data_IF_954105310769
#
_entry.id   IF_954105310769
#
_cell.length_a   1.000
_cell.length_b   1.000
_cell.length_c   1.000
_cell.angle_alpha   90.00
_cell.angle_beta   90.00
_cell.angle_gamma   90.00
#
_symmetry.space_group_name_H-M   'P 1'
#
loop_
_entity.id
_entity.type
_entity.pdbx_description
1 polymer ?
#
# COMPACT_ATOMS: atom_id res chain seq x y z
N UNK A 1 29.19 -1.23 -13.93
CA UNK A 1 28.89 -2.89 -12.74
C UNK A 1 27.55 -2.43 -11.70
N UNK A 2 26.37 -3.33 -12.62
CA UNK A 2 25.37 -3.38 -11.73
C UNK A 2 25.37 -4.21 -10.87
N UNK A 3 26.16 -4.12 -9.08
CA UNK A 3 25.67 -5.29 -8.65
C UNK A 3 24.22 -4.89 -7.84
N UNK A 4 23.83 -6.13 -6.92
CA UNK A 4 22.17 -6.51 -6.65
C UNK A 4 21.89 -5.55 -5.29
N UNK A 5 20.43 -5.25 -5.93
CA UNK A 5 19.71 -4.42 -4.58
C UNK A 5 20.42 -4.96 -3.58
N UNK A 6 20.59 -6.01 -2.69
CA UNK A 6 20.81 -6.36 -1.24
C UNK A 6 22.69 -6.03 -0.86
N UNK A 7 23.04 -5.73 -2.22
CA UNK A 7 24.73 -4.99 -1.53
C UNK A 7 24.70 -3.71 -1.58
N UNK A 8 23.20 -2.66 -1.44
CA UNK A 8 23.16 -1.63 -1.55
C UNK A 8 22.61 -1.43 -0.06
N UNK A 9 21.92 -1.68 0.56
CA UNK A 9 21.37 -1.63 1.73
C UNK A 9 21.52 -0.23 2.56
N UNK A 10 22.55 0.14 2.67
CA UNK A 10 22.90 2.16 3.11
C UNK A 10 23.01 2.84 1.93
N UNK A 11 22.55 2.48 0.85
CA UNK A 11 22.16 3.73 0.20
C UNK A 11 20.84 4.02 -0.51
N UNK A 12 20.15 4.53 0.14
CA UNK A 12 18.74 5.15 0.66
C UNK A 12 17.96 5.35 -0.64
N UNK A 13 18.60 5.83 -1.37
CA UNK A 13 18.16 6.14 -2.51
C UNK A 13 17.97 4.99 -3.62
N UNK A 14 18.84 4.52 -3.58
CA UNK A 14 18.62 3.43 -4.68
C UNK A 14 17.78 2.17 -3.77
N UNK A 15 17.44 2.04 -3.09
CA UNK A 15 16.45 1.39 -1.92
C UNK A 15 15.18 1.66 -2.27
N UNK A 16 15.03 2.98 -2.25
CA UNK A 16 13.38 3.63 -2.25
C UNK A 16 13.09 3.36 -4.45
N UNK A 17 14.12 4.08 -4.86
CA UNK A 17 13.80 3.16 -6.09
C UNK A 17 13.54 2.14 -6.83
N UNK A 18 14.51 1.02 -5.90
CA UNK A 18 13.80 -0.26 -6.14
C UNK A 18 12.74 -0.85 -5.30
N UNK A 19 12.13 -0.40 -4.78
CA UNK A 19 10.94 -0.46 -4.04
C UNK A 19 9.82 -0.88 -5.26
N UNK A 20 8.77 -1.75 -5.22
CA UNK A 20 7.93 -2.18 -6.02
C UNK A 20 8.81 -2.61 -7.48
N UNK A 21 10.42 -2.55 -7.38
CA UNK A 21 10.75 -2.70 -8.61
C UNK A 21 11.14 -4.20 -9.59
N UNK A 22 10.21 -5.00 -8.97
CA UNK A 22 10.07 -5.89 -9.37
C UNK A 22 10.35 -6.92 -10.39
N UNK A 23 10.59 -7.29 -11.68
CA UNK A 23 10.35 -7.44 -13.12
C UNK A 23 9.41 -8.20 -13.43
N UNK A 24 8.80 -9.04 -12.08
CA UNK A 24 7.88 -9.56 -12.07
C UNK A 24 6.14 -9.23 -11.33
N UNK A 25 6.62 -8.33 -10.90
CA UNK A 25 5.08 -7.30 -10.35
C UNK A 25 4.40 -7.32 -11.33
N UNK A 26 3.11 -7.68 -10.70
CA UNK A 26 1.59 -7.78 -11.34
C UNK A 26 0.73 -6.32 -11.26
N UNK A 27 0.94 -5.17 -11.67
CA UNK A 27 0.14 -4.24 -11.44
C UNK A 27 -1.43 -3.96 -12.27
N UNK A 28 -2.25 -3.87 -11.73
CA UNK A 28 -3.61 -4.21 -12.49
C UNK A 28 -3.94 -2.79 -13.43
N UNK A 29 -3.32 -1.53 -12.75
CA UNK A 29 -3.32 -0.51 -13.06
C UNK A 29 -2.50 -0.30 -14.32
N UNK A 30 -1.20 -1.40 -14.61
CA UNK A 30 -0.23 -0.93 -15.54
C UNK A 30 -0.71 -2.18 -16.61
N UNK A 31 -1.42 -2.98 -16.26
CA UNK A 31 -1.94 -4.08 -17.22
C UNK A 31 -1.73 -3.17 -18.36
N UNK A 32 -1.30 -4.50 -19.58
CA UNK A 32 -0.68 -5.73 -19.50
C UNK A 32 0.64 -6.01 -19.24
N UNK A 33 1.27 -4.87 -19.04
CA UNK A 33 2.92 -4.24 -18.79
C UNK A 33 3.06 -5.20 -17.17
N UNK A 34 4.14 -5.94 -17.17
CA UNK A 34 4.74 -6.39 -15.72
C UNK A 34 5.78 -5.53 -15.35
N UNK A 35 6.30 -5.25 -14.31
CA UNK A 35 7.10 -5.04 -13.51
C UNK A 35 7.13 -3.76 -12.61
N UNK A 36 8.07 -2.92 -12.28
CA UNK A 36 7.97 -2.07 -11.34
C UNK A 36 7.27 -0.66 -11.79
N UNK A 37 6.44 -0.73 -12.68
CA UNK A 37 5.63 0.72 -13.20
C UNK A 37 4.05 0.33 -13.18
N UNK A 38 3.75 1.82 -13.04
CA UNK A 38 2.01 2.08 -12.87
C UNK A 38 1.77 2.74 -13.98
N UNK A 39 0.32 3.26 -13.95
CA UNK A 39 -0.07 4.58 -14.65
C UNK A 39 -0.58 5.54 -13.55
N UNK A 40 0.36 6.84 -13.70
CA UNK A 40 -0.21 8.12 -13.18
C UNK A 40 -1.17 8.15 -13.77
N UNK A 41 -2.88 8.40 -12.86
CA UNK A 41 -3.92 8.49 -13.44
C UNK A 41 -4.52 9.53 -13.39
N UNK A 42 -4.21 10.72 -13.51
CA UNK A 42 -4.76 12.07 -13.61
C UNK A 42 -3.73 12.34 -15.18
N UNK A 43 -2.58 11.84 -15.60
CA UNK A 43 -2.07 12.23 -16.69
C UNK A 43 -2.29 10.84 -18.06
N UNK A 44 -2.32 9.54 -17.20
CA UNK A 44 -2.17 8.70 -18.12
C UNK A 44 -1.32 7.42 -18.36
N UNK A 45 -0.16 8.43 -17.93
CA UNK A 45 1.39 8.50 -18.18
C UNK A 45 1.88 7.00 -17.55
N UNK A 46 2.38 6.06 -18.55
CA UNK A 46 3.02 4.76 -17.84
C UNK A 46 4.15 5.30 -16.96
N UNK A 47 4.58 5.17 -15.84
CA UNK A 47 6.07 5.65 -15.20
C UNK A 47 6.36 4.18 -14.36
N UNK A 48 8.05 4.33 -14.43
CA UNK A 48 7.97 3.53 -12.93
C UNK A 48 7.41 4.27 -11.79
N UNK A 49 7.39 2.86 -10.82
CA UNK A 49 6.37 3.41 -9.39
C UNK A 49 7.25 4.28 -8.39
N UNK A 50 8.40 4.90 -8.99
CA UNK A 50 9.33 5.91 -8.37
C UNK A 50 8.60 7.10 -8.83
N UNK A 51 8.84 6.99 -9.98
CA UNK A 51 8.29 8.57 -10.65
C UNK A 51 7.40 8.98 -10.61
N UNK A 52 6.51 7.57 -10.74
CA UNK A 52 4.66 7.95 -10.19
C UNK A 52 4.35 8.45 -8.38
N UNK A 53 5.20 8.43 -7.80
CA UNK A 53 5.27 8.70 -6.76
C UNK A 53 5.81 9.84 -6.03
N UNK A 54 7.02 10.57 -6.81
CA UNK A 54 7.39 11.52 -6.80
C UNK A 54 6.36 12.35 -7.56
N UNK A 55 5.67 12.08 -8.22
CA UNK A 55 4.45 13.22 -9.28
C UNK A 55 3.17 13.61 -8.32
N UNK A 56 3.47 12.07 -7.64
CA UNK A 56 2.05 12.94 -6.69
C UNK A 56 2.56 13.00 -5.23
N UNK A 57 3.25 13.41 -4.92
CA UNK A 57 4.07 14.13 -3.90
C UNK A 57 4.11 15.31 -4.25
N UNK A 58 4.18 15.71 -5.52
CA UNK A 58 4.67 16.91 -6.06
C UNK A 58 3.30 17.91 -6.28
N UNK A 59 2.21 16.47 -6.66
CA UNK A 59 0.82 17.38 -6.54
C UNK A 59 0.01 17.15 -5.11
N UNK A 60 0.66 16.87 -4.19
CA UNK A 60 0.31 16.81 -2.73
C UNK A 60 -0.93 15.88 -2.59
N UNK A 61 -0.64 14.82 -3.38
CA UNK A 61 -1.59 13.25 -3.75
C UNK A 61 -1.01 12.53 -2.75
N UNK A 62 -2.05 12.16 -1.90
CA UNK A 62 -1.68 11.30 -0.84
C UNK A 62 -1.52 9.80 -1.29
N UNK A 63 -0.98 8.79 -1.08
CA UNK A 63 -0.99 7.19 -1.89
C UNK A 63 -1.71 6.05 -0.99
N UNK A 64 -2.58 5.09 -1.37
CA UNK A 64 -2.64 3.66 -1.07
C UNK A 64 -1.98 2.62 -2.22
N UNK A 65 -1.89 1.18 -1.68
CA UNK A 65 -1.89 0.16 -2.21
C UNK A 65 -2.89 -0.79 -1.63
N UNK A 66 -3.81 -1.27 -2.99
CA UNK A 66 -4.55 -2.23 -3.27
C UNK A 66 -3.81 -3.44 -3.58
N UNK A 67 -4.26 -4.47 -2.24
CA UNK A 67 -3.60 -5.99 -2.65
C UNK A 67 -4.60 -7.32 -2.31
N UNK A 68 -4.46 -8.77 -3.22
CA UNK A 68 -5.04 -9.38 -2.78
C UNK A 68 -4.65 -10.35 -1.64
N UNK A 69 -4.72 -11.39 -1.28
CA UNK A 69 -4.61 -12.30 -0.51
C UNK A 69 -2.84 -12.38 -0.31
N UNK A 70 -2.34 -12.52 1.38
CA UNK A 70 -0.78 -12.73 1.74
C UNK A 70 0.03 -11.92 1.24
N UNK A 71 -0.34 -10.29 1.33
CA UNK A 71 0.44 -9.13 1.34
C UNK A 71 1.61 -8.86 2.25
N UNK A 72 3.28 -9.03 1.35
CA UNK A 72 4.24 -9.16 2.64
C UNK A 72 4.64 -10.56 2.57
N UNK A 73 4.55 -11.75 1.63
CA UNK A 73 4.58 -12.82 2.57
C UNK A 73 6.15 -13.05 1.88
N UNK A 74 7.45 -13.57 2.34
CA UNK A 74 8.09 -13.50 2.09
C UNK A 74 9.05 -12.56 2.02
N UNK A 75 9.01 -11.20 3.00
CA UNK A 75 9.55 -10.10 3.07
C UNK A 75 9.78 -10.06 4.47
N UNK A 76 11.45 -10.75 4.36
CA UNK A 76 12.00 -10.77 5.70
C UNK A 76 12.90 -9.52 5.43
N UNK A 77 12.99 -8.32 4.56
CA UNK A 77 13.77 -7.43 4.14
C UNK A 77 13.21 -5.57 5.09
N UNK A 78 14.43 -5.22 5.84
CA UNK A 78 14.22 -4.11 6.18
C UNK A 78 13.17 -3.35 5.68
N UNK A 79 13.76 -3.12 4.02
CA UNK A 79 12.97 -2.16 3.15
C UNK A 79 11.72 -2.16 2.80
N UNK A 80 11.01 -3.85 2.89
CA UNK A 80 9.33 -4.11 2.36
C UNK A 80 8.52 -3.42 2.95
N UNK A 81 8.87 -2.44 4.59
CA UNK A 81 7.47 -1.84 5.23
C UNK A 81 7.86 -0.37 4.84
N UNK A 82 9.31 -0.08 5.01
CA UNK A 82 10.43 1.23 5.00
C UNK A 82 10.35 2.22 3.35
N UNK A 83 10.39 1.12 2.39
CA UNK A 83 9.89 1.38 0.71
C UNK A 83 9.17 2.03 0.64
N UNK A 84 7.71 1.40 0.57
CA UNK A 84 6.76 1.98 0.64
C UNK A 84 6.09 3.37 1.60
N UNK A 85 6.43 3.92 2.63
CA UNK A 85 6.18 4.62 2.98
C UNK A 85 7.22 5.93 2.76
N UNK A 86 8.44 5.50 2.26
CA UNK A 86 9.10 6.83 1.66
C UNK A 86 8.56 7.13 0.31
N UNK A 87 8.01 6.32 -0.85
CA UNK A 87 7.48 6.48 -1.93
C UNK A 87 5.70 7.24 -1.41
N UNK A 88 5.82 7.69 -0.28
CA UNK A 88 4.28 8.23 0.36
C UNK A 88 3.20 7.41 0.65
N UNK A 89 3.30 6.68 0.46
CA UNK A 89 2.28 5.30 0.72
C UNK A 89 1.70 5.69 2.64
N UNK A 90 0.58 5.97 2.59
CA UNK A 90 0.16 6.07 3.67
C UNK A 90 -0.83 4.98 4.47
N UNK A 91 -1.67 4.18 3.53
CA UNK A 91 -1.78 2.93 3.77
C UNK A 91 -1.99 2.04 2.73
N UNK A 92 -2.14 0.34 3.24
CA UNK A 92 -1.85 -0.96 2.26
C UNK A 92 -3.44 -1.19 2.61
N UNK A 93 -4.56 -1.61 1.98
CA UNK A 93 -5.67 -2.25 1.96
C UNK A 93 -5.28 -3.55 1.20
N UNK A 94 -5.66 -4.72 2.06
CA UNK A 94 -5.28 -6.09 1.71
C UNK A 94 -6.31 -6.98 1.97
N UNK A 95 -6.73 -8.09 1.19
CA UNK A 95 -7.11 -9.28 1.43
C UNK A 95 -7.19 -10.12 2.76
N UNK A 96 -5.83 -10.36 2.75
CA UNK A 96 -4.98 -10.73 4.20
C UNK A 96 -3.61 -10.25 4.06
N UNK A 97 -2.62 -10.06 5.22
CA UNK A 97 -1.58 -9.79 5.36
C UNK A 97 -0.59 -10.82 5.65
N UNK A 98 0.72 -10.88 5.11
CA UNK A 98 1.98 -11.77 6.48
C UNK A 98 2.10 -10.81 7.87
N UNK A 99 1.58 -11.82 8.74
CA UNK A 99 1.95 -11.54 10.28
C UNK A 99 2.97 -10.61 10.54
N UNK A 100 3.72 -10.77 10.14
CA UNK A 100 5.37 -10.03 10.69
C UNK A 100 5.42 -8.60 9.59
N UNK A 101 5.19 -8.78 7.78
CA UNK A 101 5.09 -7.61 7.53
C UNK A 101 4.05 -6.80 8.06
N UNK A 102 2.90 -7.06 8.22
CA UNK A 102 1.44 -6.46 9.15
C UNK A 102 2.53 -5.21 10.27
N UNK A 103 2.96 -5.98 10.88
CA UNK A 103 3.55 -5.35 12.21
C UNK A 103 4.92 -4.22 11.73
N UNK A 104 5.53 -4.66 10.72
CA UNK A 104 6.50 -3.59 10.19
C UNK A 104 5.78 -2.60 9.31
N UNK A 105 4.51 -2.83 8.95
CA UNK A 105 4.09 -1.34 8.34
C UNK A 105 3.04 -0.56 9.50
N UNK A 106 3.09 -1.09 10.51
CA UNK A 106 2.54 -0.64 11.75
C UNK A 106 3.54 0.43 12.02
N UNK A 107 4.86 -0.12 12.47
CA UNK A 107 6.45 0.35 12.42
C UNK A 107 6.54 1.71 11.77
N UNK A 108 6.31 1.49 10.75
CA UNK A 108 6.42 2.57 9.74
C UNK A 108 5.76 3.43 9.33
N UNK A 109 4.84 3.73 10.07
CA UNK A 109 3.32 4.59 10.25
C UNK A 109 2.57 4.45 8.83
N UNK A 110 2.68 3.15 8.28
CA UNK A 110 1.91 2.97 6.94
C UNK A 110 0.26 1.94 7.65
N UNK A 111 -0.80 2.30 7.61
CA UNK A 111 -1.79 1.84 7.96
C UNK A 111 -2.64 1.00 7.32
N UNK A 112 -2.29 -0.76 7.83
CA UNK A 112 -2.60 -1.51 7.85
C UNK A 112 -4.24 -2.15 7.81
N UNK A 113 -4.92 -1.76 6.62
CA UNK A 113 -6.52 -1.88 6.74
C UNK A 113 -6.76 -3.25 5.93
N UNK A 114 -7.69 -4.28 6.62
CA UNK A 114 -8.03 -5.43 6.02
C UNK A 114 -9.46 -5.37 5.91
N UNK A 115 -9.91 -6.18 4.24
CA UNK A 115 -11.15 -6.18 4.09
C UNK A 115 -11.85 -7.50 4.72
N UNK A 116 -13.37 -6.83 5.00
CA UNK A 116 -14.08 -8.35 5.65
C UNK A 116 -14.12 -9.62 5.35
N UNK A 117 -14.37 -10.36 5.93
CA UNK A 117 -13.73 -11.95 6.19
C UNK A 117 -14.65 -12.08 4.64
N UNK A 118 -14.12 -13.12 3.27
CA UNK A 118 -14.60 -13.23 2.21
C UNK A 118 -14.88 -12.18 1.30
N UNK A 119 -14.53 -10.98 1.70
CA UNK A 119 -14.87 -9.62 0.78
C UNK A 119 -13.24 -9.50 0.50
N UNK A 120 -13.29 -8.45 -0.96
CA UNK A 120 -11.85 -8.13 -1.37
C UNK A 120 -12.19 -6.95 -2.48
N UNK A 121 -11.02 -6.49 -2.99
CA UNK A 121 -10.98 -5.19 -4.04
C UNK A 121 -11.63 -5.36 -5.15
N UNK A 122 -11.73 -7.01 -5.81
CA UNK A 122 -12.08 -7.42 -6.96
C UNK A 122 -13.57 -7.72 -6.85
N UNK A 123 -14.45 -8.50 -5.58
CA UNK A 123 -15.39 -8.76 -5.08
C UNK A 123 -16.05 -7.25 -5.35
N UNK A 124 -15.94 -6.04 -4.41
CA UNK A 124 -16.28 -4.87 -4.42
C UNK A 124 -16.22 -4.14 -5.68
N UNK A 125 -15.51 -4.65 -6.97
CA UNK A 125 -15.39 -3.72 -8.02
C UNK A 125 -14.71 -2.84 -8.23
N UNK A 126 -14.16 -2.78 -7.08
CA UNK A 126 -12.86 -1.39 -7.09
C UNK A 126 -12.13 -2.11 -8.22
N UNK A 127 -11.25 -0.45 -8.70
CA UNK A 127 -10.77 -0.83 -10.14
C UNK A 127 -8.62 0.03 -9.73
N UNK A 128 -9.39 0.55 -8.79
CA UNK A 128 -7.91 1.10 -8.38
C UNK A 128 -7.76 2.71 -9.18
N UNK A 129 -8.46 2.70 -9.71
CA UNK A 129 -9.10 4.30 -10.24
C UNK A 129 -9.84 5.01 -9.31
N UNK A 130 -10.64 4.62 -8.12
CA UNK A 130 -11.36 5.61 -7.32
C UNK A 130 -10.37 6.66 -6.55
N UNK A 131 -10.81 7.61 -5.98
CA UNK A 131 -10.25 8.10 -5.01
C UNK A 131 -10.73 8.10 -3.98
N UNK A 132 -9.88 6.90 -2.72
CA UNK A 132 -10.08 7.10 -1.60
C UNK A 132 -10.08 7.81 -0.43
N UNK A 133 -10.92 7.80 0.40
CA UNK A 133 -11.33 8.77 1.92
C UNK A 133 -11.19 8.00 3.07
N UNK A 134 -10.24 8.00 3.68
CA UNK A 134 -10.14 7.52 4.64
C UNK A 134 -10.21 7.94 6.49
N UNK A 135 -11.56 7.15 6.76
CA UNK A 135 -12.33 8.29 8.02
C UNK A 135 -11.90 7.45 9.37
N UNK A 136 -10.79 7.33 9.80
CA UNK A 136 -10.08 7.23 10.88
C UNK A 136 -10.91 7.98 12.29
N UNK A 137 -11.41 7.29 12.71
CA UNK A 137 -12.79 7.85 14.31
C UNK A 137 -10.67 7.57 15.55
N UNK A 138 -11.44 8.58 16.08
CA UNK A 138 -10.45 9.06 16.92
C UNK A 138 -10.46 8.07 18.17
N UNK A 139 -8.59 7.80 18.64
CA UNK A 139 -9.19 6.84 19.62
C UNK A 139 -9.86 6.89 20.81
N UNK A 140 -10.72 5.85 20.91
CA UNK A 140 -11.68 5.76 21.78
C UNK A 140 -13.18 6.61 21.53
N UNK A 141 -13.78 6.42 20.31
CA UNK A 141 -14.76 7.11 20.14
C UNK A 141 -15.39 5.53 19.38
N UNK A 142 -15.91 4.55 20.79
CA UNK A 142 -17.12 3.88 20.27
C UNK A 142 -18.70 5.18 20.66
N UNK A 143 -19.44 5.44 19.21
CA UNK A 143 -20.50 5.52 20.33
C UNK A 143 -21.07 4.28 20.15
N UNK A 144 -21.41 4.13 21.39
CA UNK A 144 -22.31 2.73 21.92
C UNK A 144 -23.06 2.37 21.17
N UNK A 145 -23.88 1.38 20.90
CA UNK A 145 -25.34 1.00 20.54
C UNK A 145 -25.79 1.52 21.58
N UNK A 146 -26.58 2.56 21.59
CA UNK A 146 -27.42 3.67 22.91
C UNK A 146 -28.75 2.45 22.98
N UNK A 147 -29.14 1.97 24.58
CA UNK A 147 -30.08 1.54 24.84
C UNK A 147 -30.41 0.36 25.36
N UNK A 148 -30.95 -0.27 26.15
CA UNK A 148 -31.75 -0.81 27.08
C UNK A 148 -32.26 -0.63 28.22
N UNK A 149 -33.53 -0.35 28.63
CA UNK A 149 -34.51 0.53 29.81
C UNK A 149 -34.83 -0.94 30.06
N UNK A 150 -34.52 -1.09 31.77
CA UNK A 150 -35.23 -1.94 32.49
C UNK A 150 -36.63 -0.78 33.08
N UNK A 151 -37.61 -1.89 33.04
CA UNK A 151 -39.26 -1.65 33.70
C UNK A 151 -39.16 -2.57 34.95
N UNK A 152 -39.77 -2.10 35.83
CA UNK A 152 -39.83 -3.06 36.96
C UNK A 152 -40.46 -4.41 36.73
#
# INVERSE_FOLDING_TARGET
>A
EFNTYGSRRGHHEVMVRGTFANVRLRNELAAPQEGGVTRHLPSGELLSIFDASERYRGENTPLLVLAGTSYGQGSSRDWAAKGPRLLGVGAVIAESFERIHRSNLVDMGVLPLLFEAGTGWKKLGLTGREEFELRLAPPGSSSPPHRWRSWP
#
